data_IF_714857308867
#
_entry.id   IF_714857308867
#
_cell.length_a   1.000
_cell.length_b   1.000
_cell.length_c   1.000
_cell.angle_alpha   90.00
_cell.angle_beta   90.00
_cell.angle_gamma   90.00
#
_symmetry.space_group_name_H-M   'P 1'
#
loop_
_entity.id
_entity.type
_entity.pdbx_description
1 polymer ?
#
# COMPACT_ATOMS: atom_id res chain seq x y z
N UNK A 1 48.31 -59.81 -22.97
CA UNK A 1 47.90 -58.55 -24.02
C UNK A 1 46.54 -58.73 -23.27
N UNK A 2 45.25 -57.07 -23.16
CA UNK A 2 45.87 -56.31 -24.01
C UNK A 2 45.61 -55.39 -22.69
N UNK A 3 46.50 -54.06 -22.24
CA UNK A 3 45.90 -53.11 -20.94
C UNK A 3 45.45 -51.69 -21.91
N UNK A 4 43.92 -51.55 -21.01
CA UNK A 4 43.61 -49.86 -21.03
C UNK A 4 43.01 -49.73 -20.10
N UNK A 5 42.73 -48.53 -19.56
CA UNK A 5 41.96 -47.06 -18.60
C UNK A 5 42.86 -46.30 -18.09
N UNK A 6 42.31 -45.47 -17.38
CA UNK A 6 40.79 -44.86 -17.89
C UNK A 6 41.01 -43.53 -18.07
N UNK A 7 39.28 -43.26 -18.83
CA UNK A 7 39.56 -41.49 -18.70
C UNK A 7 38.62 -41.03 -19.22
N UNK A 8 37.16 -41.44 -19.71
CA UNK A 8 35.95 -40.54 -20.28
C UNK A 8 35.17 -40.23 -19.13
N UNK A 9 35.53 -39.70 -18.29
CA UNK A 9 34.11 -39.01 -17.51
C UNK A 9 34.35 -37.47 -16.99
N UNK A 10 33.79 -36.47 -17.78
CA UNK A 10 33.82 -35.19 -17.83
C UNK A 10 32.91 -34.30 -18.78
N UNK A 11 32.61 -34.54 -19.34
CA UNK A 11 31.28 -33.88 -20.16
C UNK A 11 29.73 -33.86 -19.75
N UNK A 12 29.12 -34.72 -19.27
CA UNK A 12 27.61 -34.97 -18.57
C UNK A 12 27.21 -34.03 -17.26
N UNK A 13 28.31 -34.80 -16.38
CA UNK A 13 28.21 -34.07 -15.19
C UNK A 13 28.39 -32.20 -15.08
N UNK A 14 29.22 -31.97 -15.97
CA UNK A 14 29.49 -30.35 -16.32
C UNK A 14 27.63 -29.82 -16.82
N UNK A 15 27.49 -30.41 -18.05
CA UNK A 15 26.13 -30.23 -18.29
C UNK A 15 24.13 -30.08 -17.33
N UNK A 16 24.73 -30.95 -16.23
CA UNK A 16 23.81 -30.57 -15.23
C UNK A 16 23.80 -29.41 -13.90
N UNK A 17 25.26 -29.14 -13.61
CA UNK A 17 25.80 -28.27 -12.71
C UNK A 17 25.47 -26.74 -13.64
N UNK A 18 25.18 -26.76 -14.92
CA UNK A 18 25.17 -25.33 -15.79
C UNK A 18 23.31 -25.55 -15.29
N UNK A 19 22.75 -26.74 -15.66
CA UNK A 19 21.15 -26.20 -15.76
C UNK A 19 20.44 -25.96 -14.48
N UNK A 20 21.14 -26.37 -13.18
CA UNK A 20 20.92 -26.04 -12.00
C UNK A 20 20.91 -24.94 -11.79
N UNK A 21 22.10 -23.85 -12.14
CA UNK A 21 22.17 -22.69 -12.04
C UNK A 21 21.60 -21.50 -12.90
N UNK A 22 21.24 -22.56 -14.46
CA UNK A 22 20.01 -21.75 -15.42
C UNK A 22 18.70 -21.03 -14.44
N UNK A 23 18.24 -22.16 -14.00
CA UNK A 23 16.61 -22.04 -12.68
C UNK A 23 17.09 -21.50 -12.09
N UNK A 24 17.90 -20.46 -11.26
CA UNK A 24 18.05 -19.76 -10.75
C UNK A 24 18.18 -18.48 -11.29
N UNK A 25 18.64 -18.05 -12.61
CA UNK A 25 18.46 -17.52 -13.43
C UNK A 25 16.66 -17.31 -14.44
N UNK A 26 16.32 -18.43 -13.85
CA UNK A 26 14.57 -17.94 -14.88
C UNK A 26 13.93 -17.28 -13.88
N UNK A 27 14.03 -17.65 -12.28
CA UNK A 27 13.47 -17.15 -11.16
C UNK A 27 13.16 -15.26 -11.48
N UNK A 28 14.45 -15.07 -12.27
CA UNK A 28 14.41 -12.91 -12.64
C UNK A 28 13.79 -12.72 -13.31
N UNK A 29 13.28 -13.93 -13.97
CA UNK A 29 12.13 -13.55 -15.15
C UNK A 29 10.33 -13.53 -14.72
N UNK A 30 10.26 -14.21 -13.70
CA UNK A 30 9.02 -13.83 -13.15
C UNK A 30 8.82 -12.84 -12.41
N UNK A 31 8.65 -11.83 -12.49
CA UNK A 31 8.27 -10.21 -11.90
C UNK A 31 7.03 -9.95 -12.48
N UNK A 32 5.80 -9.69 -11.21
CA UNK A 32 4.91 -9.57 -11.64
C UNK A 32 3.96 -10.33 -10.98
N UNK A 33 2.58 -10.03 -11.37
CA UNK A 33 0.78 -10.86 -11.48
C UNK A 33 0.90 -12.26 -12.02
N UNK A 34 0.63 -13.28 -11.15
CA UNK A 34 0.15 -14.45 -11.54
C UNK A 34 -0.71 -15.16 -11.54
N UNK A 35 -1.50 -15.54 -12.29
CA UNK A 35 -2.87 -16.82 -11.84
C UNK A 35 -2.83 -17.75 -11.14
N UNK A 36 -3.01 -18.00 -9.82
CA UNK A 36 -3.21 -19.10 -9.21
C UNK A 36 -4.00 -20.06 -9.82
N UNK A 37 -4.10 -20.88 -11.01
CA UNK A 37 -4.77 -21.76 -11.56
C UNK A 37 -4.92 -23.38 -10.97
N UNK A 38 -5.44 -24.49 -11.33
CA UNK A 38 -5.18 -25.80 -10.80
C UNK A 38 -3.74 -26.08 -11.29
N UNK A 39 -2.77 -25.44 -11.85
CA UNK A 39 -1.48 -26.29 -12.18
C UNK A 39 -0.13 -25.08 -11.32
N UNK A 40 -0.62 -24.80 -10.47
CA UNK A 40 0.05 -23.57 -9.98
C UNK A 40 0.40 -24.01 -8.26
N UNK A 41 1.67 -24.07 -7.94
CA UNK A 41 2.27 -24.96 -6.81
C UNK A 41 1.06 -24.74 -5.76
N UNK A 42 0.65 -23.44 -5.41
CA UNK A 42 -0.05 -22.63 -4.09
C UNK A 42 -1.65 -22.76 -4.30
N UNK A 43 -2.38 -23.54 -5.27
CA UNK A 43 -3.65 -23.78 -5.60
C UNK A 43 -4.08 -24.46 -4.56
N UNK A 44 -3.61 -25.59 -3.97
CA UNK A 44 -3.74 -26.15 -3.04
C UNK A 44 -4.17 -25.30 -1.30
N UNK A 45 -3.54 -24.49 -1.55
CA UNK A 45 -3.44 -23.69 -0.29
C UNK A 45 -4.24 -22.37 -0.36
N UNK A 46 -4.29 -21.81 -1.47
CA UNK A 46 -5.42 -20.75 -2.00
C UNK A 46 -6.68 -21.19 -1.83
N UNK A 47 -6.93 -22.59 -1.81
CA UNK A 47 -8.48 -23.29 -1.60
C UNK A 47 -8.41 -23.48 0.24
N UNK A 48 -7.46 -24.01 0.34
CA UNK A 48 -7.78 -23.75 2.16
C UNK A 48 -7.71 -22.40 2.84
N UNK A 49 -7.05 -21.70 2.34
CA UNK A 49 -6.88 -20.19 2.15
C UNK A 49 -8.69 -19.83 2.83
N UNK A 50 -9.23 -20.29 1.23
CA UNK A 50 -10.59 -19.56 1.14
C UNK A 50 -11.40 -20.28 2.45
N UNK A 51 -11.48 -21.22 2.42
CA UNK A 51 -12.32 -22.05 2.87
C UNK A 51 -12.06 -21.76 4.66
N UNK A 52 -10.68 -21.73 5.04
CA UNK A 52 -10.52 -21.05 6.68
C UNK A 52 -10.64 -19.82 7.00
N UNK A 53 -10.50 -19.02 5.76
CA UNK A 53 -11.03 -17.67 6.08
C UNK A 53 -12.18 -17.21 5.72
N UNK A 54 -12.97 -17.68 5.35
CA UNK A 54 -14.39 -17.86 5.06
C UNK A 54 -14.92 -18.28 6.66
N UNK A 55 -14.49 -19.65 7.13
CA UNK A 55 -15.18 -19.54 8.18
C UNK A 55 -14.39 -18.66 9.60
N UNK A 56 -13.11 -18.65 9.23
CA UNK A 56 -12.84 -17.68 10.45
C UNK A 56 -14.02 -16.19 10.28
N UNK A 57 -14.29 -15.44 9.30
CA UNK A 57 -14.91 -14.53 9.40
C UNK A 57 -16.18 -14.89 9.55
N UNK A 58 -16.69 -15.91 9.07
CA UNK A 58 -18.05 -15.85 9.70
C UNK A 58 -18.32 -16.00 10.85
N UNK A 59 -17.41 -17.12 11.91
CA UNK A 59 -17.45 -16.91 13.43
C UNK A 59 -17.76 -15.19 14.08
N UNK A 60 -16.77 -14.15 13.38
CA UNK A 60 -16.81 -12.75 13.44
C UNK A 60 -18.06 -12.16 13.09
N UNK A 61 -18.94 -12.96 12.14
CA UNK A 61 -20.30 -12.47 11.69
C UNK A 61 -21.61 -12.44 12.58
N UNK A 62 -21.13 -13.99 13.36
CA UNK A 62 -22.17 -14.57 13.51
C UNK A 62 -22.28 -14.15 15.00
N UNK A 63 -20.82 -14.26 15.58
CA UNK A 63 -20.72 -13.61 17.01
C UNK A 63 -19.56 -12.45 16.89
N UNK A 64 -20.75 -10.66 17.11
CA UNK A 64 -19.79 -9.44 16.62
C UNK A 64 -19.05 -8.94 17.69
N UNK A 65 -18.35 -8.64 17.47
CA UNK A 65 -16.89 -8.06 18.67
C UNK A 65 -17.74 -7.26 19.73
N UNK A 66 -17.89 -7.16 21.19
CA UNK A 66 -18.42 -5.99 22.27
C UNK A 66 -17.92 -4.92 21.82
N UNK A 67 -18.85 -3.79 22.37
CA UNK A 67 -18.23 -2.38 21.76
C UNK A 67 -16.97 -2.06 22.83
N UNK A 68 -16.50 -2.76 23.54
CA UNK A 68 -15.34 -2.67 24.50
C UNK A 68 -14.41 -3.69 24.69
N UNK A 69 -13.15 -3.60 23.86
CA UNK A 69 -11.98 -4.67 23.61
C UNK A 69 -11.58 -5.02 25.33
N UNK A 70 -11.38 -6.13 25.20
CA UNK A 70 -10.93 -6.65 26.72
C UNK A 70 -9.77 -7.17 26.39
N UNK A 71 -8.60 -7.54 27.50
CA UNK A 71 -7.25 -8.19 27.37
C UNK A 71 -7.05 -9.33 26.99
N UNK A 72 -8.45 -10.26 27.56
CA UNK A 72 -8.38 -11.52 27.29
C UNK A 72 -9.08 -11.44 25.26
N UNK A 73 -9.68 -10.38 24.73
CA UNK A 73 -9.58 -10.24 22.92
C UNK A 73 -8.39 -9.91 22.05
N UNK A 74 -7.43 -9.77 22.89
CA UNK A 74 -5.99 -9.55 22.21
C UNK A 74 -5.07 -11.00 22.51
N UNK A 75 -5.75 -12.19 23.19
CA UNK A 75 -5.38 -13.36 24.07
C UNK A 75 -5.90 -14.35 23.26
N UNK A 76 -7.15 -14.29 22.57
CA UNK A 76 -7.80 -14.86 22.08
C UNK A 76 -7.56 -15.93 21.16
N UNK A 77 -7.72 -16.96 20.67
CA UNK A 77 -7.17 -17.95 20.16
C UNK A 77 -8.06 -18.56 19.47
N UNK A 78 -8.13 -19.04 18.74
CA UNK A 78 -9.84 -20.05 18.40
C UNK A 78 -9.11 -21.21 17.06
N UNK A 79 -9.10 -21.96 17.35
CA UNK A 79 -8.72 -23.17 16.44
C UNK A 79 -9.88 -23.97 15.48
N UNK A 80 -10.01 -23.83 14.29
CA UNK A 80 -11.02 -24.52 13.58
C UNK A 80 -10.60 -25.49 12.82
N UNK A 81 -11.14 -26.69 13.18
CA UNK A 81 -10.72 -28.21 12.32
C UNK A 81 -11.45 -28.26 10.84
N UNK A 82 -10.60 -28.01 10.04
CA UNK A 82 -11.29 -28.84 8.12
C UNK A 82 -10.95 -30.16 8.13
N UNK A 83 -11.50 -30.50 7.43
CA UNK A 83 -11.30 -31.97 6.59
C UNK A 83 -9.33 -32.73 6.44
N UNK A 84 -8.89 -31.22 5.77
CA UNK A 84 -7.50 -31.78 4.96
C UNK A 84 -6.31 -31.04 5.90
N UNK A 85 -7.12 -29.60 6.68
CA UNK A 85 -5.87 -28.57 7.66
C UNK A 85 -6.76 -28.41 9.20
N UNK A 86 -6.23 -27.43 9.30
CA UNK A 86 -6.66 -26.32 11.17
C UNK A 86 -6.43 -25.29 10.32
N UNK A 87 -6.66 -24.52 10.72
CA UNK A 87 -7.20 -23.02 11.01
C UNK A 87 -6.51 -22.00 12.28
N UNK A 88 -5.87 -21.64 12.47
CA UNK A 88 -5.62 -21.03 13.96
C UNK A 88 -5.75 -19.51 14.02
N UNK A 89 -7.36 -18.75 14.50
CA UNK A 89 -7.40 -17.33 14.75
C UNK A 89 -6.86 -16.88 15.51
N UNK A 90 -6.63 -15.79 15.94
CA UNK A 90 -6.20 -14.98 16.69
C UNK A 90 -6.66 -13.57 17.00
N UNK A 91 -7.09 -13.19 17.69
CA UNK A 91 -7.35 -11.99 18.38
C UNK A 91 -8.47 -11.36 17.24
N UNK A 92 -9.15 -11.92 17.17
CA UNK A 92 -10.72 -12.21 16.14
C UNK A 92 -11.20 -10.86 16.26
N UNK A 93 -11.88 -10.62 17.59
CA UNK A 93 -13.10 -9.10 17.78
C UNK A 93 -11.63 -7.79 17.84
N UNK A 94 -10.62 -7.78 17.88
CA UNK A 94 -9.34 -6.63 17.87
C UNK A 94 -9.48 -6.71 16.26
N UNK A 95 -9.08 -7.42 15.33
CA UNK A 95 -9.18 -7.05 14.47
C UNK A 95 -10.49 -7.48 13.33
N UNK A 96 -11.34 -7.71 14.35
CA UNK A 96 -13.04 -7.17 13.36
C UNK A 96 -12.87 -5.33 14.00
N UNK A 97 -12.97 -4.87 14.93
CA UNK A 97 -12.94 -3.51 15.62
C UNK A 97 -12.05 -2.78 14.44
N UNK A 98 -10.86 -3.20 14.05
CA UNK A 98 -10.04 -2.33 13.43
C UNK A 98 -10.50 -2.33 11.58
N UNK A 99 -10.93 -3.72 11.36
CA UNK A 99 -11.87 -3.59 10.21
C UNK A 99 -12.63 -1.97 9.95
N UNK A 100 -13.65 -2.38 10.99
CA UNK A 100 -15.42 -1.64 11.62
C UNK A 100 -14.32 -0.20 11.70
N UNK A 101 -13.80 0.50 12.25
CA UNK A 101 -12.70 1.31 12.02
C UNK A 101 -12.50 1.90 11.15
N UNK A 102 -11.96 1.19 9.89
CA UNK A 102 -11.43 1.50 8.67
C UNK A 102 -12.71 1.40 7.67
N UNK A 103 -13.98 1.43 8.12
CA UNK A 103 -15.47 1.57 7.54
C UNK A 103 -16.13 0.34 6.77
N UNK A 104 -14.86 -0.75 7.06
CA UNK A 104 -15.49 -2.44 6.22
C UNK A 104 -15.69 -3.03 7.23
N UNK A 105 -17.14 -3.91 6.52
CA UNK A 105 -17.93 -4.75 7.47
C UNK A 105 -17.15 -6.14 7.41
N UNK A 106 -17.35 -7.27 8.01
CA UNK A 106 -16.67 -8.44 8.03
C UNK A 106 -17.46 -8.72 6.52
N UNK A 107 -18.34 -8.52 5.93
CA UNK A 107 -19.17 -9.41 4.92
C UNK A 107 -18.32 -8.90 3.88
N UNK A 108 -18.08 -7.42 3.50
CA UNK A 108 -17.28 -6.88 2.39
C UNK A 108 -15.62 -7.71 2.38
N UNK A 109 -15.10 -7.35 4.09
CA UNK A 109 -13.96 -8.45 4.14
C UNK A 109 -13.80 -9.93 3.69
N UNK A 110 -14.75 -10.62 4.21
CA UNK A 110 -14.87 -12.17 3.54
C UNK A 110 -15.41 -11.97 1.60
N UNK A 111 -16.06 -11.36 1.39
CA UNK A 111 -16.46 -11.45 -0.21
C UNK A 111 -15.33 -11.16 -1.07
N UNK A 112 -13.97 -10.11 -0.13
CA UNK A 112 -12.85 -9.95 -0.85
C UNK A 112 -11.90 -10.53 -0.91
N UNK A 113 -11.83 -11.53 -0.01
CA UNK A 113 -10.79 -12.46 0.57
C UNK A 113 -11.01 -13.95 -0.01
N UNK A 114 -12.48 -14.30 -0.30
CA UNK A 114 -12.90 -15.89 -0.34
C UNK A 114 -14.08 -15.65 -1.66
N UNK A 115 -13.98 -14.57 -2.19
CA UNK A 115 -14.62 -14.96 -3.68
C UNK A 115 -14.29 -16.11 -4.98
N UNK A 116 -15.07 -16.40 -5.70
CA UNK A 116 -14.93 -17.27 -6.36
C UNK A 116 -13.70 -17.36 -7.51
N UNK A 117 -13.32 -15.87 -7.47
CA UNK A 117 -12.25 -16.35 -8.88
C UNK A 117 -10.26 -16.31 -7.76
N UNK A 118 -9.66 -16.93 -9.09
CA UNK A 118 -8.20 -17.34 -8.97
C UNK A 118 -7.67 -16.13 -8.26
N UNK A 119 -6.92 -16.54 -6.95
CA UNK A 119 -6.05 -15.46 -6.23
C UNK A 119 -4.61 -15.48 -7.58
N UNK A 120 -4.17 -14.36 -7.06
CA UNK A 120 -3.13 -13.87 -7.78
C UNK A 120 -1.62 -13.62 -7.06
N UNK A 121 -0.82 -14.58 -7.47
CA UNK A 121 0.57 -14.59 -6.92
C UNK A 121 1.26 -13.40 -7.22
N UNK A 122 2.11 -11.77 -6.67
CA UNK A 122 2.72 -11.41 -7.08
C UNK A 122 3.99 -11.40 -6.36
N UNK A 123 4.76 -11.99 -7.29
CA UNK A 123 6.00 -12.00 -7.19
C UNK A 123 7.25 -10.49 -7.53
N UNK A 124 7.47 -10.44 -6.48
CA UNK A 124 8.32 -8.78 -6.17
C UNK A 124 9.80 -9.06 -5.89
N UNK A 125 10.71 -7.89 -6.59
CA UNK A 125 12.16 -7.64 -6.33
C UNK A 125 12.33 -7.53 -4.82
N UNK A 126 11.94 -8.05 -4.00
CA UNK A 126 11.67 -7.94 -2.46
C UNK A 126 13.16 -9.07 -1.95
N UNK A 127 13.86 -8.62 -0.94
CA UNK A 127 15.02 -9.52 -0.17
C UNK A 127 14.10 -10.45 0.95
N UNK A 128 12.75 -10.26 1.25
CA UNK A 128 12.06 -11.28 1.82
C UNK A 128 11.74 -12.62 1.22
N UNK A 129 11.75 -13.63 1.92
CA UNK A 129 10.78 -14.79 1.28
C UNK A 129 9.71 -15.18 1.70
N UNK A 130 9.01 -14.01 1.73
CA UNK A 130 7.47 -13.83 1.70
C UNK A 130 6.63 -14.11 0.39
N UNK A 131 5.58 -15.09 0.33
CA UNK A 131 5.07 -15.30 -0.67
C UNK A 131 3.52 -14.40 -0.69
N UNK A 132 3.12 -13.54 -1.43
CA UNK A 132 2.35 -12.47 -1.17
C UNK A 132 1.45 -12.91 -2.69
N UNK A 133 0.30 -12.98 -2.03
CA UNK A 133 -1.57 -13.61 -2.72
C UNK A 133 -2.00 -12.05 -2.82
N UNK A 134 -2.96 -11.76 -3.88
CA UNK A 134 -4.19 -11.13 -4.16
C UNK A 134 -5.09 -11.93 -4.14
N UNK A 135 -6.76 -11.58 -4.33
CA UNK A 135 -7.73 -11.94 -4.50
C UNK A 135 -8.64 -10.93 -5.45
N UNK A 136 -9.23 -9.65 -5.26
CA UNK A 136 -9.69 -8.89 -5.46
C UNK A 136 -9.20 -7.40 -6.01
N UNK A 137 -8.12 -7.64 -6.11
CA UNK A 137 -6.94 -6.55 -6.32
C UNK A 137 -7.15 -5.69 -4.98
N UNK A 138 -7.73 -5.68 -3.77
CA UNK A 138 -7.77 -4.49 -2.65
C UNK A 138 -7.09 -5.18 -2.11
N UNK A 139 -6.71 -6.12 -1.59
CA UNK A 139 -6.17 -6.63 -0.15
C UNK A 139 -4.73 -7.70 -1.22
N UNK A 140 -3.65 -7.00 -0.52
CA UNK A 140 -2.33 -8.32 -0.21
C UNK A 140 -2.60 -9.35 0.94
N UNK A 141 -2.25 -10.11 0.70
CA UNK A 141 -1.93 -11.71 1.45
C UNK A 141 -0.25 -11.91 1.74
N UNK A 142 0.36 -11.03 2.69
CA UNK A 142 1.78 -11.66 2.67
C UNK A 142 2.12 -12.94 3.43
N UNK A 143 2.59 -13.51 3.14
CA UNK A 143 2.99 -14.98 4.70
C UNK A 143 4.15 -14.38 5.65
N UNK A 144 3.90 -14.80 6.66
CA UNK A 144 4.30 -14.15 7.79
C UNK A 144 5.78 -15.09 8.79
N UNK A 145 6.67 -15.21 8.89
CA UNK A 145 7.49 -16.12 9.93
C UNK A 145 7.05 -16.21 11.60
N UNK A 146 7.20 -17.33 11.97
CA UNK A 146 6.62 -17.38 13.54
C UNK A 146 7.18 -16.42 14.07
N UNK A 147 8.23 -15.33 13.92
CA UNK A 147 8.79 -14.42 15.18
C UNK A 147 7.98 -13.38 14.79
N UNK A 148 7.79 -12.83 13.41
CA UNK A 148 6.86 -11.88 13.05
C UNK A 148 5.46 -11.73 13.63
N UNK A 149 5.13 -13.07 13.51
CA UNK A 149 3.57 -13.42 14.30
C UNK A 149 3.60 -12.88 15.61
N UNK A 150 4.71 -13.86 16.58
CA UNK A 150 4.94 -13.19 17.91
C UNK A 150 5.40 -12.13 18.06
N UNK A 151 5.89 -11.20 17.57
CA UNK A 151 6.27 -10.10 17.29
C UNK A 151 4.85 -8.63 17.36
N UNK A 152 4.24 -9.44 16.39
CA UNK A 152 2.77 -8.46 16.18
C UNK A 152 1.94 -8.87 17.40
N UNK A 153 1.90 -10.29 18.34
CA UNK A 153 0.72 -10.04 18.65
C UNK A 153 0.91 -9.82 19.95
N UNK A 154 2.78 -10.09 20.43
CA UNK A 154 3.33 -9.21 21.58
C UNK A 154 3.10 -7.38 21.74
N UNK A 155 2.98 -7.17 20.32
CA UNK A 155 2.73 -5.62 20.31
C UNK A 155 1.60 -4.93 19.83
N UNK A 156 0.27 -6.06 20.09
CA UNK A 156 -1.00 -5.70 19.18
C UNK A 156 -1.81 -5.08 20.10
N UNK A 157 -1.66 -4.61 21.23
CA UNK A 157 -2.48 -3.97 22.03
C UNK A 157 -1.65 -2.72 22.19
N UNK A 158 -0.43 -1.87 22.41
CA UNK A 158 -0.07 -0.79 22.03
C UNK A 158 -0.08 -0.41 20.24
N UNK A 159 0.20 -1.13 19.43
CA UNK A 159 -0.19 -1.02 17.84
C UNK A 159 -1.19 -0.39 18.06
N UNK A 160 -2.20 -1.05 18.62
CA UNK A 160 -4.07 -0.58 18.26
C UNK A 160 -4.42 0.70 18.89
N UNK A 161 -3.47 0.82 20.10
CA UNK A 161 -3.61 2.10 20.90
C UNK A 161 -3.05 3.32 19.87
N UNK A 162 -1.93 2.90 18.92
CA UNK A 162 -1.30 4.30 18.23
C UNK A 162 -1.96 3.95 17.68
N UNK A 163 -2.96 3.21 16.55
CA UNK A 163 -3.94 3.52 14.87
C UNK A 163 -4.81 4.70 15.90
N UNK A 164 -5.82 3.96 17.47
CA UNK A 164 -6.81 4.86 17.93
C UNK A 164 -6.10 6.10 18.02
N UNK A 165 -5.31 6.36 18.46
CA UNK A 165 -4.54 7.76 18.88
C UNK A 165 -4.45 8.55 17.61
N UNK A 166 -3.71 7.99 16.55
CA UNK A 166 -3.22 8.81 15.16
C UNK A 166 -4.01 7.98 14.05
N UNK A 167 -5.54 8.25 13.56
CA UNK A 167 -6.21 7.91 12.94
C UNK A 167 -5.55 7.31 11.16
N UNK A 168 -4.79 8.23 10.97
CA UNK A 168 -4.00 8.59 9.89
C UNK A 168 -2.68 8.25 9.57
N UNK A 169 -2.01 7.61 10.61
CA UNK A 169 -0.93 6.99 10.81
C UNK A 169 -0.15 6.06 9.68
N UNK A 170 0.43 6.23 8.98
CA UNK A 170 1.15 5.42 7.66
C UNK A 170 2.04 4.37 7.92
N UNK A 171 1.63 3.73 9.06
CA UNK A 171 2.05 1.96 9.39
C UNK A 171 0.99 1.32 8.56
N UNK A 172 1.45 0.06 7.98
CA UNK A 172 0.54 -0.51 7.46
C UNK A 172 -0.67 -1.30 8.34
N UNK A 173 -1.77 -1.49 7.87
CA UNK A 173 -2.75 -1.74 8.57
C UNK A 173 -2.62 -3.81 8.54
N UNK A 174 -2.77 -4.69 9.73
CA UNK A 174 -2.92 -5.61 9.41
C UNK A 174 -4.28 -6.47 10.35
N UNK A 175 -5.29 -6.72 8.99
CA UNK A 175 -6.02 -6.94 9.00
C UNK A 175 -6.57 -8.53 9.59
N UNK A 176 -5.16 -9.17 9.93
CA UNK A 176 -5.24 -10.57 10.45
C UNK A 176 -3.95 -10.87 10.93
N UNK A 177 -3.29 -11.99 11.52
CA UNK A 177 -2.34 -12.59 11.55
C UNK A 177 -1.51 -13.50 10.68
N UNK A 178 -2.15 -14.00 9.55
CA UNK A 178 -1.62 -14.94 8.72
C UNK A 178 -1.14 -13.93 7.38
N UNK A 179 -1.72 -13.34 7.36
CA UNK A 179 -1.93 -12.25 5.77
C UNK A 179 -1.62 -10.76 6.18
N UNK A 180 -0.68 -10.21 5.99
CA UNK A 180 -0.91 -8.69 6.02
C UNK A 180 -1.47 -8.18 5.01
N UNK A 181 -2.96 -7.86 5.68
CA UNK A 181 -3.75 -7.06 4.62
C UNK A 181 -3.34 -5.44 4.38
N UNK A 182 -2.97 -5.65 3.56
CA UNK A 182 -2.20 -4.37 2.72
C UNK A 182 -3.72 -3.98 2.04
N UNK A 183 -3.79 -2.82 1.90
CA UNK A 183 -4.74 -1.77 1.08
C UNK A 183 -4.14 -1.96 0.16
N UNK A 184 -4.34 -2.47 -1.18
CA UNK A 184 -3.53 -2.03 -2.39
C UNK A 184 -3.56 -0.71 -2.96
N UNK A 185 -2.43 0.12 -2.85
CA UNK A 185 -2.13 1.25 -3.17
C UNK A 185 -1.57 1.49 -4.71
N UNK A 186 -2.06 0.66 -5.38
CA UNK A 186 -1.89 -0.04 -6.74
C UNK A 186 -2.92 -0.01 -7.78
N UNK A 187 -3.78 1.14 -8.31
CA UNK A 187 -4.81 1.04 -9.20
C UNK A 187 -4.96 2.51 -9.54
N UNK A 188 -4.96 2.97 -11.66
CA UNK A 188 -4.80 1.75 -12.27
C UNK A 188 -3.02 0.88 -12.55
N UNK A 189 -2.81 0.05 -12.79
CA UNK A 189 -1.33 -0.40 -12.38
C UNK A 189 -0.20 0.13 -13.66
N UNK A 190 -0.65 0.51 -14.57
CA UNK A 190 -0.36 1.24 -15.93
C UNK A 190 0.44 2.57 -15.98
N UNK A 191 0.06 3.45 -14.79
CA UNK A 191 0.64 4.70 -14.43
C UNK A 191 1.43 4.82 -13.57
N UNK A 192 1.39 3.86 -12.52
CA UNK A 192 2.16 4.11 -11.25
C UNK A 192 3.39 3.81 -11.03
N UNK A 193 4.37 4.36 -10.69
CA UNK A 193 5.74 4.20 -10.25
C UNK A 193 6.02 4.05 -8.62
N UNK A 194 6.38 2.99 -8.75
CA UNK A 194 6.58 2.31 -6.63
C UNK A 194 8.17 2.07 -6.48
N UNK A 195 8.08 2.55 -5.45
CA UNK A 195 9.47 3.03 -4.76
C UNK A 195 9.35 2.51 -2.98
N UNK A 196 10.57 1.60 -2.60
CA UNK A 196 10.79 1.19 -1.46
C UNK A 196 11.85 1.79 -0.78
N UNK A 197 11.39 2.42 0.24
CA UNK A 197 12.48 3.91 0.38
C UNK A 197 13.31 3.83 2.20
N UNK A 198 14.42 4.19 1.95
CA UNK A 198 14.83 3.57 3.05
C UNK A 198 15.64 5.09 3.80
N UNK A 199 15.89 5.74 2.97
CA UNK A 199 16.79 7.27 3.65
C UNK A 199 18.45 6.55 3.21
N UNK A 200 18.76 5.49 2.66
CA UNK A 200 20.26 5.73 2.52
C UNK A 200 21.05 4.91 1.50
N UNK A 201 22.20 4.55 0.87
CA UNK A 201 22.39 3.94 -0.58
C UNK A 201 22.79 2.72 -0.62
N UNK A 202 23.15 2.07 0.66
CA UNK A 202 24.04 0.57 0.47
C UNK A 202 22.91 -0.37 -0.09
N UNK A 203 22.88 -0.97 -1.39
CA UNK A 203 22.07 -2.22 -1.80
C UNK A 203 20.60 -0.89 -1.73
N UNK A 204 20.69 0.23 -2.35
CA UNK A 204 19.34 0.93 -2.69
C UNK A 204 19.11 1.33 -4.21
N UNK A 205 19.23 0.96 -5.30
CA UNK A 205 19.64 1.01 -6.28
C UNK A 205 18.84 -0.45 -6.87
N UNK A 206 18.28 -0.54 -8.02
CA UNK A 206 17.08 -1.66 -8.44
C UNK A 206 17.13 -1.20 -10.10
N UNK A 207 17.20 -1.98 -11.41
CA UNK A 207 17.51 -2.03 -12.58
C UNK A 207 16.06 -1.31 -13.13
N UNK A 208 15.40 -0.72 -13.38
CA UNK A 208 14.54 -0.58 -13.92
C UNK A 208 13.10 -1.49 -15.03
N UNK A 209 12.01 -1.97 -15.06
CA UNK A 209 11.94 -2.40 -15.55
C UNK A 209 11.53 -1.74 -17.46
N UNK A 210 11.67 -2.55 -18.81
CA UNK A 210 11.81 -1.82 -19.68
C UNK A 210 10.84 -1.18 -19.99
N UNK A 211 10.58 0.34 -20.83
CA UNK A 211 9.51 0.72 -21.57
C UNK A 211 8.46 -0.12 -22.31
N UNK A 212 7.01 0.15 -22.16
CA UNK A 212 6.03 -0.91 -22.50
C UNK A 212 6.20 -2.59 -21.76
N UNK A 213 7.25 -3.01 -21.11
CA UNK A 213 6.80 -3.93 -20.50
C UNK A 213 5.62 -4.33 -19.13
N UNK A 214 4.82 -4.74 -18.96
CA UNK A 214 3.99 -5.50 -17.61
C UNK A 214 4.40 -5.71 -16.35
N UNK A 215 5.43 -5.46 -16.46
CA UNK A 215 6.55 -5.78 -15.46
C UNK A 215 6.70 -4.79 -13.78
N UNK A 216 5.79 -5.22 -13.35
CA UNK A 216 5.72 -4.10 -11.71
C UNK A 216 7.23 -4.24 -11.24
N UNK A 217 8.07 -3.26 -11.03
CA UNK A 217 9.23 -3.22 -10.45
C UNK A 217 9.40 -2.46 -9.20
N UNK A 218 9.59 -2.52 -7.79
CA UNK A 218 9.78 -2.05 -7.13
C UNK A 218 11.26 -1.19 -6.94
N UNK A 219 11.18 0.04 -7.37
CA UNK A 219 11.94 1.13 -7.36
C UNK A 219 12.98 1.07 -6.06
N UNK A 220 13.78 2.25 -5.63
CA UNK A 220 14.72 2.28 -4.02
C UNK A 220 14.79 3.41 -4.31
N UNK A 221 15.60 4.07 -3.11
CA UNK A 221 15.95 5.21 -2.74
C UNK A 221 17.44 6.00 -4.16
N UNK A 222 18.24 5.56 -4.48
CA UNK A 222 19.11 5.59 -5.92
C UNK A 222 18.07 5.73 -7.12
N UNK A 223 17.33 5.19 -7.17
CA UNK A 223 16.07 5.42 -8.44
C UNK A 223 15.21 6.81 -8.64
N UNK A 224 15.26 7.20 -6.92
CA UNK A 224 14.43 8.40 -6.57
C UNK A 224 14.93 9.59 -6.35
N UNK A 225 16.29 9.52 -7.27
CA UNK A 225 16.92 10.32 -6.74
C UNK A 225 16.95 12.01 -7.77
N UNK A 226 16.90 13.31 -7.41
CA UNK A 226 16.52 14.18 -8.51
C UNK A 226 14.87 14.74 -8.13
N UNK A 227 13.97 13.63 -7.97
CA UNK A 227 12.74 13.43 -7.82
C UNK A 227 12.61 14.04 -6.51
N UNK A 228 10.88 14.83 -6.47
CA UNK A 228 10.32 15.17 -5.33
C UNK A 228 8.69 15.12 -5.08
N UNK A 229 8.23 15.05 -3.92
CA UNK A 229 6.58 14.59 -3.38
C UNK A 229 6.71 16.07 -3.28
N UNK A 230 5.78 16.15 -4.47
CA UNK A 230 5.13 17.95 -4.17
C UNK A 230 3.82 18.03 -3.34
N UNK A 231 3.70 18.46 -2.47
CA UNK A 231 2.66 18.54 -1.51
C UNK A 231 2.21 19.57 -0.56
N UNK A 232 0.72 20.16 -1.30
CA UNK A 232 0.37 21.53 0.05
C UNK A 232 0.45 21.00 1.25
N UNK A 233 -0.03 19.75 1.71
CA UNK A 233 -0.16 19.43 2.64
C UNK A 233 1.36 18.86 4.09
N UNK A 234 2.69 19.01 3.05
CA UNK A 234 4.02 19.24 3.64
C UNK A 234 4.30 18.55 5.33
N UNK A 235 3.74 19.90 5.68
CA UNK A 235 3.77 19.79 7.43
C UNK A 235 3.17 18.66 7.58
N UNK A 236 1.69 18.23 7.52
CA UNK A 236 1.14 16.89 8.24
C UNK A 236 2.09 15.69 7.65
N UNK A 237 2.56 15.39 6.14
CA UNK A 237 3.32 14.67 5.91
C UNK A 237 4.53 14.39 7.20
N UNK A 238 5.46 15.45 7.24
CA UNK A 238 6.62 15.21 8.15
C UNK A 238 6.24 15.05 9.50
N UNK A 239 5.24 15.82 10.18
CA UNK A 239 4.68 15.17 11.50
C UNK A 239 4.57 13.46 11.28
N UNK A 240 3.58 13.43 10.36
CA UNK A 240 2.93 11.70 10.53
C UNK A 240 3.91 10.75 10.07
N UNK A 241 5.00 11.31 9.86
CA UNK A 241 6.44 9.79 9.72
C UNK A 241 7.27 10.04 11.19
N UNK A 242 6.89 11.05 11.38
CA UNK A 242 7.75 11.72 12.63
C UNK A 242 7.46 10.89 14.06
N UNK A 243 5.55 10.44 14.11
CA UNK A 243 4.40 10.35 15.10
C UNK A 243 4.96 8.48 15.14
N UNK A 244 5.00 8.33 13.39
CA UNK A 244 4.91 6.72 13.52
C UNK A 244 6.64 5.89 13.51
N UNK A 245 7.39 7.14 12.97
CA UNK A 245 8.70 6.40 13.25
C UNK A 245 9.81 6.57 14.39
N UNK A 246 8.95 7.06 15.25
CA UNK A 246 9.00 7.20 16.89
C UNK A 246 8.57 6.26 17.61
N UNK A 247 7.06 5.50 16.76
CA UNK A 247 6.29 4.64 17.42
C UNK A 247 7.42 3.23 17.14
N UNK A 248 7.59 3.06 16.08
CA UNK A 248 8.50 2.06 16.00
C UNK A 248 10.13 2.14 16.11
N UNK A 249 10.67 3.29 16.74
CA UNK A 249 11.46 3.32 17.16
C UNK A 249 11.45 2.65 18.84
N UNK A 250 10.14 3.19 19.37
CA UNK A 250 9.35 2.45 20.95
C UNK A 250 10.05 1.03 20.71
N UNK A 251 9.07 0.37 19.73
CA UNK A 251 9.69 -0.69 19.34
C UNK A 251 10.69 -2.09 19.14
N UNK A 252 12.00 -0.85 19.32
CA UNK A 252 13.25 -1.17 18.97
C UNK A 252 13.10 -1.57 17.61
N UNK A 253 12.12 -1.18 16.15
CA UNK A 253 12.44 -1.85 14.91
C UNK A 253 13.66 -0.96 14.35
N UNK A 254 13.85 -1.45 13.32
CA UNK A 254 14.42 -0.89 12.58
C UNK A 254 13.98 -1.41 10.34
N UNK A 255 14.79 -1.06 9.74
CA UNK A 255 14.43 -2.23 8.32
C UNK A 255 13.47 -2.03 7.70
N UNK A 256 12.47 -1.10 8.27
CA UNK A 256 11.15 -0.87 7.56
C UNK A 256 11.27 0.27 6.39
N UNK A 257 10.49 -0.23 5.59
CA UNK A 257 10.26 1.43 4.73
C UNK A 257 9.33 2.04 4.42
N UNK A 258 9.63 2.99 3.97
CA UNK A 258 8.28 4.16 3.55
C UNK A 258 8.45 3.47 1.97
N UNK A 259 7.17 2.78 1.89
CA UNK A 259 6.60 2.79 0.39
C UNK A 259 5.75 3.96 -0.07
N UNK A 260 6.19 4.32 -1.46
CA UNK A 260 5.99 5.62 -1.97
C UNK A 260 5.72 4.83 -3.17
N UNK A 261 4.87 5.52 -3.83
CA UNK A 261 4.28 5.19 -5.27
C UNK A 261 3.80 6.47 -5.63
N UNK A 262 3.64 7.11 -6.80
CA UNK A 262 2.69 8.04 -7.30
C UNK A 262 2.44 7.89 -8.90
N UNK A 263 1.34 8.80 -9.27
CA UNK A 263 0.47 8.78 -10.20
C UNK A 263 0.18 10.17 -11.18
N UNK A 264 0.40 10.41 -12.02
CA UNK A 264 0.49 11.39 -12.53
C UNK A 264 -1.47 11.81 -12.38
N UNK A 265 -2.03 12.67 -12.20
CA UNK A 265 -3.36 13.34 -12.30
C UNK A 265 -3.73 13.20 -13.83
N UNK A 266 -5.07 12.58 -13.81
CA UNK A 266 -5.67 12.21 -15.37
C UNK A 266 -6.41 13.87 -15.62
N UNK A 267 -6.83 14.67 -16.54
CA UNK A 267 -7.16 16.14 -16.80
C UNK A 267 -8.60 16.29 -16.06
N UNK A 268 -9.55 15.51 -16.15
CA UNK A 268 -10.73 15.44 -15.36
C UNK A 268 -10.38 16.06 -14.05
N UNK A 269 -9.29 15.07 -13.28
CA UNK A 269 -9.10 15.10 -11.79
C UNK A 269 -8.44 16.43 -11.11
N UNK A 270 -7.34 17.31 -11.98
CA UNK A 270 -6.98 18.63 -11.83
C UNK A 270 -8.18 19.56 -11.80
N UNK A 271 -9.06 19.23 -12.43
CA UNK A 271 -9.86 20.66 -12.63
C UNK A 271 -11.50 20.04 -11.08
N UNK A 272 -11.20 19.20 -10.25
CA UNK A 272 -11.79 19.10 -9.20
C UNK A 272 -13.41 18.37 -9.43
N UNK A 273 -13.89 18.17 -10.54
CA UNK A 273 -14.70 18.00 -10.81
C UNK A 273 -16.05 16.76 -10.69
N UNK A 274 -15.17 15.54 -10.84
CA UNK A 274 -15.49 14.61 -10.44
C UNK A 274 -15.06 13.89 -9.12
N UNK A 275 -15.20 12.98 -8.96
CA UNK A 275 -15.13 11.60 -7.50
C UNK A 275 -14.04 10.77 -7.97
N UNK A 276 -13.08 10.26 -7.29
CA UNK A 276 -12.72 9.13 -7.83
C UNK A 276 -13.83 7.99 -7.91
N UNK A 277 -14.92 7.89 -7.41
CA UNK A 277 -16.00 6.91 -7.67
C UNK A 277 -15.88 6.63 -9.29
N UNK A 278 -16.03 7.25 -9.82
CA UNK A 278 -16.05 7.99 -11.32
C UNK A 278 -14.52 6.75 -11.89
N UNK A 279 -13.75 6.90 -11.27
CA UNK A 279 -12.83 6.64 -11.64
C UNK A 279 -12.82 4.98 -11.26
N UNK A 280 -13.11 4.37 -10.42
CA UNK A 280 -13.63 3.02 -9.61
C UNK A 280 -14.76 2.37 -10.83
N UNK A 281 -15.85 2.99 -11.24
CA UNK A 281 -16.36 3.03 -12.35
C UNK A 281 -15.76 2.70 -13.65
N UNK A 282 -14.98 3.36 -14.07
CA UNK A 282 -13.59 3.07 -15.08
C UNK A 282 -13.71 1.80 -15.05
N UNK A 283 -12.80 1.67 -14.25
CA UNK A 283 -11.94 0.76 -13.56
C UNK A 283 -12.38 -0.68 -13.88
N UNK A 284 -13.98 -0.91 -13.19
CA UNK A 284 -14.46 -2.18 -13.41
C UNK A 284 -15.13 -2.37 -15.02
N UNK A 285 -15.33 -1.54 -15.66
CA UNK A 285 -15.73 -1.26 -17.19
C UNK A 285 -14.94 -1.96 -18.01
N UNK A 286 -13.16 -2.00 -17.90
CA UNK A 286 -12.19 -2.12 -18.74
C UNK A 286 -12.30 -3.33 -18.83
N UNK A 287 -12.56 -4.76 -18.31
CA UNK A 287 -13.14 -6.39 -18.75
C UNK A 287 -14.06 -6.59 -18.30
N UNK A 288 -15.14 -7.04 -18.77
CA UNK A 288 -14.69 -8.64 -19.27
C UNK A 288 -14.97 -8.50 -21.07
N UNK A 289 -14.04 -9.17 -21.86
CA UNK A 289 -14.19 -10.03 -22.63
C UNK A 289 -14.24 -8.81 -24.25
N UNK A 290 -12.79 -9.06 -24.68
CA UNK A 290 -13.03 -8.63 -26.72
C UNK A 290 -11.54 -9.07 -27.00
N UNK A 291 -12.08 -10.86 -27.00
CA UNK A 291 -10.93 -11.03 -28.25
C UNK A 291 -10.79 -10.34 -29.66
N UNK A 292 -9.57 -10.13 -30.19
CA UNK A 292 -9.46 -9.10 -31.37
C UNK A 292 -9.72 -10.19 -32.80
N UNK A 293 -11.12 -10.17 -32.94
CA UNK A 293 -11.61 -10.54 -35.06
C UNK A 293 -11.58 -9.57 -36.03
N UNK A 294 -10.87 -9.78 -36.96
CA UNK A 294 -11.01 -8.83 -38.05
C UNK A 294 -11.51 -7.57 -38.38
N UNK A 295 -10.53 -7.18 -39.61
CA UNK A 295 -10.76 -6.10 -39.91
C UNK A 295 -11.51 -5.33 -40.52
N UNK A 296 -12.21 -4.02 -40.98
CA UNK A 296 -12.43 -3.55 -42.62
C UNK A 296 -13.71 -2.83 -42.17
N UNK A 297 -13.89 -1.28 -41.75
CA UNK A 297 -14.30 -0.30 -43.13
C UNK A 297 -13.70 0.93 -42.72
N UNK A 298 -13.82 1.71 -43.17
CA UNK A 298 -13.53 3.03 -43.10
C UNK A 298 -14.75 4.08 -44.30
N UNK A 299 -15.24 5.51 -43.44
CA UNK A 299 -15.55 5.98 -44.02
C UNK A 299 -15.97 7.56 -43.07
N UNK A 300 -15.48 8.81 -43.38
CA UNK A 300 -16.05 10.27 -42.40
C UNK A 300 -16.94 10.94 -42.66
N UNK A 301 -17.66 12.02 -42.54
CA UNK A 301 -18.89 11.85 -42.02
C UNK A 301 -19.61 13.14 -42.71
N UNK A 302 -21.12 12.88 -41.98
CA UNK A 302 -21.79 13.81 -42.00
C UNK A 302 -23.11 13.71 -42.85
N UNK A 303 -24.27 13.70 -41.96
CA UNK A 303 -25.66 13.80 -43.22
C UNK A 303 -26.58 14.12 -41.43
N UNK A 304 -27.72 14.65 -41.27
CA UNK A 304 -28.65 15.43 -40.83
C UNK A 304 -30.30 15.59 -41.60
N UNK A 305 -31.12 15.80 -41.16
CA UNK A 305 -31.41 15.62 -39.65
C UNK A 305 -32.13 14.71 -39.13
N UNK A 306 -33.37 14.11 -38.56
CA UNK A 306 -34.76 14.58 -38.38
C UNK A 306 -35.58 13.56 -37.56
N UNK A 307 -36.24 13.87 -36.83
CA UNK A 307 -37.18 14.89 -35.69
C UNK A 307 -37.40 14.43 -34.49
N UNK A 308 -38.07 14.83 -33.72
CA UNK A 308 -39.11 15.06 -32.75
C UNK A 308 -40.62 14.99 -33.55
N UNK A 309 -41.91 14.52 -32.07
CA UNK A 309 -41.94 15.39 -30.90
C UNK A 309 -42.28 14.85 -30.05
N UNK A 310 -42.49 15.55 -28.34
CA UNK A 310 -43.54 15.72 -27.62
C UNK A 310 -43.15 16.54 -26.63
N UNK A 311 -44.01 17.76 -26.74
CA UNK A 311 -44.62 18.67 -25.60
C UNK A 311 -43.73 19.26 -24.51
N UNK A 312 -43.29 20.35 -24.72
CA UNK A 312 -43.53 21.50 -23.54
C UNK A 312 -44.32 21.17 -22.24
N UNK A 313 -43.10 21.95 -21.18
CA UNK A 313 -43.06 23.46 -20.80
C UNK A 313 -44.14 23.80 -20.06
N UNK A 314 -43.98 24.36 -18.96
CA UNK A 314 -44.65 26.05 -18.27
C UNK A 314 -43.99 26.25 -17.20
N UNK A 315 -43.24 27.66 -17.05
CA UNK A 315 -42.95 28.14 -16.51
C UNK A 315 -44.31 29.30 -15.46
N UNK A 316 -43.38 29.70 -14.59
CA UNK A 316 -44.43 31.12 -13.78
C UNK A 316 -43.23 31.86 -13.37
N UNK A 317 -43.54 33.32 -14.07
CA UNK A 317 -42.77 34.43 -13.29
C UNK A 317 -43.13 34.91 -11.66
N UNK A 318 -41.66 35.51 -11.07
CA UNK A 318 -42.35 36.54 -10.47
C UNK A 318 -40.89 36.93 -9.42
N UNK A 319 -40.68 37.78 -9.90
CA UNK A 319 -40.00 39.35 -9.63
C UNK A 319 -39.26 39.45 -8.43
N UNK A 320 -38.17 40.15 -8.88
CA UNK A 320 -37.73 41.68 -8.20
C UNK A 320 -36.89 41.69 -7.12
N UNK A 321 -35.90 42.62 -7.28
CA UNK A 321 -34.82 43.17 -6.37
C UNK A 321 -33.51 42.37 -5.47
N UNK A 322 -32.32 43.14 -6.19
CA UNK A 322 -31.62 43.50 -5.59
C UNK A 322 -31.58 44.69 -4.42
N UNK A 323 -30.25 45.03 -4.02
CA UNK A 323 -29.49 46.09 -4.01
C UNK A 323 -28.02 45.79 -3.69
N UNK A 324 -26.90 46.75 -4.29
CA UNK A 324 -25.52 46.30 -4.38
C UNK A 324 -25.06 47.39 -3.38
N UNK A 325 -24.02 47.24 -2.52
CA UNK A 325 -22.80 48.22 -1.93
C UNK A 325 -21.44 47.46 -2.29
N UNK A 326 -20.84 47.68 -3.55
CA UNK A 326 -19.85 48.71 -3.40
C UNK A 326 -18.62 48.37 -2.53
N UNK A 327 -17.41 48.53 -3.39
CA UNK A 327 -16.19 47.94 -2.63
C UNK A 327 -15.15 49.35 -2.40
N UNK A 328 -14.15 49.39 -1.41
CA UNK A 328 -13.11 50.20 -1.25
C UNK A 328 -12.03 49.43 -0.98
N UNK A 329 -10.91 50.35 -1.93
CA UNK A 329 -9.54 49.96 -1.79
C UNK A 329 -8.44 50.85 -1.11
N UNK A 330 -7.53 50.30 -0.65
CA UNK A 330 -6.13 51.26 -0.25
C UNK A 330 -5.37 50.14 0.67
N UNK A 331 -3.72 50.55 0.52
CA UNK A 331 -2.98 50.08 0.58
C UNK A 331 -1.78 50.86 1.88
N UNK A 332 -0.61 50.27 1.83
CA UNK A 332 0.56 50.64 2.39
C UNK A 332 0.39 49.97 4.15
N UNK A 333 2.03 49.82 3.95
CA UNK A 333 2.84 49.56 5.24
C UNK A 333 3.67 49.64 5.85
N UNK A 334 4.79 49.90 6.71
CA UNK A 334 4.69 48.53 8.16
C UNK A 334 5.12 49.14 9.38
N UNK A 335 4.61 48.17 10.30
CA UNK A 335 5.91 48.79 12.13
C UNK A 335 6.05 47.65 12.01
N UNK A 336 7.08 47.60 13.21
CA UNK A 336 7.67 46.27 13.96
C UNK A 336 6.92 45.78 15.56
N UNK A 337 6.98 44.74 15.97
CA UNK A 337 7.24 44.47 17.46
C UNK A 337 6.45 42.83 17.53
N UNK A 338 7.18 42.40 18.64
CA UNK A 338 6.72 40.68 18.83
C UNK A 338 6.34 40.95 19.90
N UNK A 339 5.02 40.27 20.43
CA UNK A 339 4.48 39.67 21.34
C UNK A 339 3.57 38.45 21.51
N UNK A 340 3.52 37.21 22.64
CA UNK A 340 2.77 36.59 22.96
C UNK A 340 1.91 35.79 21.85
N UNK A 341 2.16 34.57 21.38
CA UNK A 341 1.28 33.65 21.06
C UNK A 341 0.48 33.07 22.30
N UNK A 342 -0.72 33.15 22.19
CA UNK A 342 -1.47 33.17 23.20
C UNK A 342 -2.53 31.42 22.58
N UNK A 343 -3.18 30.64 23.67
CA UNK A 343 -3.85 29.41 23.11
C UNK A 343 -4.46 29.02 21.65
N UNK A 344 -5.08 30.17 20.95
CA UNK A 344 -5.72 30.53 19.60
C UNK A 344 -5.48 29.70 18.72
N UNK A 345 -3.97 30.31 19.01
CA UNK A 345 -2.80 29.41 17.25
C UNK A 345 -3.19 28.30 17.05
N UNK A 346 -2.97 27.27 18.34
CA UNK A 346 -2.64 25.84 18.73
C UNK A 346 -4.49 25.15 18.32
N UNK A 347 -5.42 26.26 19.03
CA UNK A 347 -7.05 25.32 18.50
C UNK A 347 -7.06 26.12 17.16
N UNK A 348 -6.80 26.36 16.63
CA UNK A 348 -6.39 27.27 14.98
C UNK A 348 -6.04 26.26 14.20
N UNK A 349 -4.69 25.73 14.60
CA UNK A 349 -3.85 24.51 14.07
C UNK A 349 -4.78 23.20 13.65
N UNK A 350 -5.55 23.02 15.03
CA UNK A 350 -6.21 21.62 15.32
C UNK A 350 -7.49 21.88 14.36
N UNK A 351 -8.11 22.94 14.36
CA UNK A 351 -9.31 23.10 13.75
C UNK A 351 -8.84 23.55 12.17
N UNK A 352 -7.74 23.99 11.26
CA UNK A 352 -7.71 23.64 10.13
C UNK A 352 -7.02 22.19 9.63
N UNK A 353 -6.33 21.31 10.84
CA UNK A 353 -5.70 20.22 10.27
C UNK A 353 -7.24 19.25 10.69
N UNK A 354 -7.92 20.05 11.02
CA UNK A 354 -9.86 19.04 11.35
C UNK A 354 -10.55 19.41 9.64
N UNK A 355 -10.41 20.70 9.39
CA UNK A 355 -10.76 21.00 8.18
C UNK A 355 -9.81 20.41 6.98
N UNK A 356 -8.78 19.92 6.88
CA UNK A 356 -8.24 19.31 6.23
C UNK A 356 -8.41 17.89 6.12
N UNK A 357 -9.37 17.27 6.83
CA UNK A 357 -10.39 15.87 7.20
C UNK A 357 -11.02 15.97 5.63
N UNK A 358 -11.03 16.11 4.58
CA UNK A 358 -11.63 15.92 3.28
C UNK A 358 -10.65 15.08 2.94
N UNK A 359 -9.98 13.74 3.31
CA UNK A 359 -9.64 12.68 2.82
C UNK A 359 -10.57 11.27 3.33
N UNK A 360 -11.45 11.65 3.79
CA UNK A 360 -12.55 10.83 3.65
C UNK A 360 -13.33 11.66 2.10
N UNK A 361 -13.33 11.50 0.69
CA UNK A 361 -13.89 11.72 -0.23
C UNK A 361 -15.51 11.53 -0.19
N UNK A 362 -16.32 12.39 -0.53
CA UNK A 362 -18.00 12.28 0.52
C UNK A 362 -18.41 10.93 0.14
N UNK A 363 -18.22 10.53 -0.79
CA UNK A 363 -18.65 9.11 -1.56
C UNK A 363 -17.72 7.60 -1.34
N UNK A 364 -16.76 7.84 -0.33
CA UNK A 364 -15.81 6.83 0.17
C UNK A 364 -15.24 6.25 1.55
N UNK A 365 -15.52 5.04 1.29
CA UNK A 365 -14.99 4.76 2.65
C UNK A 365 -13.27 4.47 2.10
N UNK A 366 -12.74 4.87 3.33
CA UNK A 366 -11.51 5.58 3.40
C UNK A 366 -10.46 5.21 2.48
N UNK A 367 -9.68 5.36 1.18
CA UNK A 367 -8.39 4.86 0.60
C UNK A 367 -7.43 5.58 1.91
N UNK A 368 -7.13 4.94 2.89
CA UNK A 368 -5.78 5.29 3.30
C UNK A 368 -3.89 4.87 2.61
N UNK A 369 -3.48 5.87 3.06
CA UNK A 369 -2.25 6.07 2.43
C UNK A 369 -2.35 7.31 1.12
N UNK A 370 -3.31 7.48 0.42
CA UNK A 370 -3.36 8.83 -0.61
C UNK A 370 -3.21 10.11 -0.01
N UNK A 371 -1.92 10.90 -0.67
CA UNK A 371 -2.11 11.92 -0.53
C UNK A 371 -1.95 12.60 -2.17
N UNK A 372 -2.94 13.87 -2.29
CA UNK A 372 -2.55 14.35 -3.86
C UNK A 372 -1.86 15.60 -3.59
N UNK A 373 -1.05 15.97 -4.48
CA UNK A 373 -0.41 17.01 -4.90
C UNK A 373 -1.00 17.69 -5.64
N UNK A 374 -0.81 18.86 -6.67
CA UNK A 374 -1.17 19.60 -7.43
C UNK A 374 -1.22 18.85 -9.03
N UNK A 375 -0.11 17.88 -9.39
CA UNK A 375 -0.16 17.39 -10.74
C UNK A 375 -0.24 15.66 -10.49
N UNK A 376 0.23 15.19 -9.25
CA UNK A 376 0.74 14.06 -8.88
C UNK A 376 -0.34 13.18 -7.48
N UNK A 377 -1.18 12.51 -7.97
CA UNK A 377 -1.71 11.28 -6.65
C UNK A 377 -0.25 10.66 -5.98
N UNK A 378 -0.30 11.18 -4.95
CA UNK A 378 1.18 10.19 -3.72
C UNK A 378 0.44 9.11 -3.13
N UNK A 379 1.21 7.50 -3.07
CA UNK A 379 0.33 6.73 -2.55
C UNK A 379 1.56 6.38 -1.36
N UNK A 380 1.42 6.50 0.03
CA UNK A 380 2.44 6.27 1.29
C UNK A 380 2.16 5.50 2.33
N UNK A 381 3.03 4.53 2.60
CA UNK A 381 2.55 3.76 3.43
C UNK A 381 4.20 3.34 4.06
N UNK A 382 4.62 2.93 5.90
CA UNK A 382 5.38 2.04 6.14
C UNK A 382 4.94 0.55 6.60
N UNK A 383 6.16 -0.17 5.49
CA UNK A 383 6.37 -1.31 5.96
C UNK A 383 7.20 -1.91 6.44
N UNK A 384 7.05 -3.42 6.60
CA UNK A 384 7.96 -4.78 7.04
C UNK A 384 8.64 -4.06 8.42
N UNK A 385 7.65 -3.37 9.03
CA UNK A 385 7.68 -3.47 10.28
C UNK A 385 7.92 -4.22 11.54
N UNK A 386 8.53 -5.23 11.22
CA UNK A 386 8.75 -6.21 12.19
C UNK A 386 10.34 -6.95 12.17
N UNK A 387 11.11 -5.80 11.55
CA UNK A 387 12.65 -6.30 11.92
C UNK A 387 12.98 -5.52 13.23
N UNK A 388 13.32 -6.05 13.97
CA UNK A 388 13.72 -5.95 16.07
C UNK A 388 14.94 -5.65 15.68
N UNK A 389 15.60 -4.58 16.21
CA UNK A 389 17.35 -4.47 16.27
C UNK A 389 17.96 -5.40 17.42
N UNK A 390 18.11 -6.98 17.55
CA UNK A 390 18.69 -8.07 18.30
C UNK A 390 20.46 -7.97 18.01
N UNK A 391 21.35 -8.67 18.80
CA UNK A 391 22.09 -8.66 18.89
C UNK A 391 22.89 -9.19 17.18
N UNK A 392 21.87 -9.79 16.74
CA UNK A 392 22.25 -10.18 15.37
C UNK A 392 22.34 -9.39 14.16
N UNK A 393 21.52 -8.18 14.54
CA UNK A 393 21.39 -6.46 13.66
C UNK A 393 22.77 -5.60 14.56
N UNK A 394 23.41 -5.88 15.65
CA UNK A 394 24.42 -5.08 16.28
C UNK A 394 25.34 -5.55 15.27
N UNK A 395 25.55 -7.06 15.32
CA UNK A 395 26.58 -7.79 14.78
C UNK A 395 26.73 -7.17 12.62
N UNK A 396 25.50 -7.00 11.96
CA UNK A 396 25.87 -6.87 11.12
C UNK A 396 25.40 -5.67 10.75
N UNK A 397 25.50 -4.37 11.72
CA UNK A 397 26.05 -2.63 11.79
C UNK A 397 27.33 -3.15 11.67
N UNK A 398 28.09 -3.62 12.38
CA UNK A 398 29.34 -3.77 12.92
C UNK A 398 30.25 -4.04 11.59
N UNK A 399 29.41 -5.61 10.89
CA UNK A 399 30.19 -5.66 9.39
C UNK A 399 29.76 -5.04 8.51
N UNK A 400 28.69 -4.16 7.94
CA UNK A 400 28.33 -3.05 7.07
C UNK A 400 29.17 -2.06 7.12
N UNK A 401 29.77 -1.74 8.85
CA UNK A 401 30.42 -0.43 8.88
C UNK A 401 32.04 -0.42 8.44
N UNK A 402 32.25 -1.96 8.75
CA UNK A 402 33.58 -2.14 8.28
C UNK A 402 33.72 -2.13 6.98
N UNK A 403 33.01 -2.92 5.79
CA UNK A 403 33.07 -3.34 4.59
C UNK A 403 32.14 -2.32 3.92
N UNK A 404 31.75 -1.09 4.48
CA UNK A 404 30.96 0.06 3.80
C UNK A 404 31.33 1.64 4.08
N UNK A 405 32.83 1.75 4.18
CA UNK A 405 32.93 2.95 5.08
C UNK A 405 32.58 4.35 4.72
N UNK A 406 32.08 4.94 5.32
CA UNK A 406 31.62 6.47 4.69
C UNK A 406 29.93 6.05 4.13
N UNK A 407 29.76 4.83 3.83
CA UNK A 407 27.92 4.96 3.06
C UNK A 407 27.11 4.76 4.11
N UNK A 408 25.96 5.63 3.82
CA UNK A 408 25.10 4.87 4.26
C UNK A 408 23.89 3.44 4.34
N UNK A 409 23.97 2.85 5.39
CA UNK A 409 23.13 1.59 5.42
C UNK A 409 22.06 1.68 6.05
N UNK A 410 20.87 0.55 5.87
CA UNK A 410 19.96 0.42 6.17
C UNK A 410 19.85 -0.18 7.90
N UNK A 411 20.81 -1.01 8.31
CA UNK A 411 21.03 -1.47 9.94
C UNK A 411 21.65 -0.67 10.66
N UNK A 412 21.10 0.03 11.30
CA UNK A 412 21.85 1.09 12.46
C UNK A 412 21.12 1.00 13.58
N UNK A 413 21.03 2.15 14.54
CA UNK A 413 20.30 1.91 15.81
C UNK A 413 18.62 2.48 15.21
N UNK A 414 17.78 2.08 15.94
CA UNK A 414 16.15 2.91 15.70
C UNK A 414 16.61 4.03 15.87
N UNK A 415 17.26 4.76 16.73
CA UNK A 415 17.07 6.33 16.65
C UNK A 415 17.92 6.95 15.54
N UNK A 416 19.01 5.89 15.16
CA UNK A 416 19.47 6.83 13.64
C UNK A 416 18.85 6.06 12.50
N UNK A 417 17.85 5.01 13.17
CA UNK A 417 16.82 5.09 12.17
C UNK A 417 15.73 6.11 11.52
N UNK A 418 14.92 6.18 12.50
CA UNK A 418 13.72 7.41 12.46
C UNK A 418 14.43 8.27 12.48
N UNK A 419 15.34 9.07 13.13
CA UNK A 419 15.72 10.74 12.28
C UNK A 419 16.97 10.52 10.55
N UNK A 420 17.03 9.42 10.22
CA UNK A 420 17.61 9.08 9.06
C UNK A 420 16.19 9.34 8.22
N UNK A 421 14.95 8.53 8.35
CA UNK A 421 14.12 8.36 7.48
C UNK A 421 13.48 9.69 7.51
N UNK A 422 12.98 10.43 8.35
CA UNK A 422 12.44 11.88 8.84
C UNK A 422 12.80 12.97 8.19
N UNK A 423 14.69 12.89 8.02
CA UNK A 423 15.39 13.83 7.23
C UNK A 423 15.30 13.41 5.78
N UNK A 424 15.21 12.55 5.35
CA UNK A 424 14.77 11.72 3.50
C UNK A 424 13.67 12.77 3.48
N UNK A 425 12.67 12.22 4.37
CA UNK A 425 11.35 12.91 3.54
C UNK A 425 10.94 13.98 3.72
N UNK A 426 11.73 15.22 4.63
CA UNK A 426 12.09 16.60 4.72
C UNK A 426 12.55 17.12 3.43
N UNK A 427 13.92 16.42 2.98
CA UNK A 427 14.57 16.71 2.04
C UNK A 427 13.83 16.56 0.48
N UNK A 428 13.29 15.34 0.58
CA UNK A 428 12.65 14.71 -1.02
C UNK A 428 10.82 15.01 -1.08
N UNK A 429 10.85 15.82 0.09
CA UNK A 429 9.49 16.54 0.40
C UNK A 429 9.31 18.09 0.09
N UNK A 430 8.29 18.47 -1.02
CA UNK A 430 8.02 19.97 -1.78
C UNK A 430 7.22 20.80 -1.21
#
# INVERSE_FOLDING_TARGET
>A
MSTAGPGMLSHQQRSMKRRRWGGLRQQWKLLGLFEIDQQHEFYSLTCMMKEGLAAAIQNTIDDPPANELTDEDFRLEVTQIHKDFTMETFAGPVFATLRGSLGMTEQEYQQSLCSENCYLQFISNSKSKADFFLNDKRFFLKTQNKREIKFLLGNLKIYMEHLRKYPHSLLVKFLQRFFIVMQSVFYPDDRINAYDIKGCEVSRWTEPAPEGSHIIVVLKDLNFEGQFITLQQRSWLLRQVEIDTHFLRQLNVLDYSLLLAHQPLHHDERHQGLSFATLIVRAKSVNPGSSPIHMNAATVPGAVMDEDPALSLSETDSGLKTPHSQAASRSSSPRTCAKDAGPASTEAELQDLQAQNRRLLPNLKNPLHIIDGPEQRYFVGIIDIFTVYSFKKRLEHLWKRLRHPGRSFSTVSPQTYCLRLCQWVQDHTK
#
